data_IF_330042958548
#
_entry.id   IF_330042958548
#
_cell.length_a   1.000
_cell.length_b   1.000
_cell.length_c   1.000
_cell.angle_alpha   90.00
_cell.angle_beta   90.00
_cell.angle_gamma   90.00
#
_symmetry.space_group_name_H-M   'P 1'
#
loop_
_entity.id
_entity.type
_entity.pdbx_description
1 polymer ?
#
# COMPACT_ATOMS: atom_id res chain seq x y z
N UNK A 1 16.49 9.53 -11.60
CA UNK A 1 15.51 8.33 -11.18
C UNK A 1 14.42 8.76 -11.93
N UNK A 2 13.38 7.56 -12.99
CA UNK A 2 12.21 7.73 -13.32
C UNK A 2 11.11 8.27 -13.15
N UNK A 3 10.17 9.10 -12.86
CA UNK A 3 8.93 9.64 -12.38
C UNK A 3 7.78 8.17 -12.88
N UNK A 4 8.13 8.06 -14.47
CA UNK A 4 7.22 7.23 -15.22
C UNK A 4 7.63 6.08 -14.60
N UNK A 5 8.06 5.25 -14.38
CA UNK A 5 8.58 4.19 -13.47
C UNK A 5 8.53 3.90 -12.36
N UNK A 6 7.37 4.80 -11.70
CA UNK A 6 6.63 4.97 -10.36
C UNK A 6 5.21 4.46 -10.77
N UNK A 7 4.20 3.97 -9.64
CA UNK A 7 2.91 3.54 -9.91
C UNK A 7 2.55 4.60 -8.81
N UNK A 8 1.30 5.00 -9.56
CA UNK A 8 -0.04 6.22 -9.17
C UNK A 8 0.20 6.18 -7.78
N UNK A 9 0.00 5.28 -6.71
CA UNK A 9 -0.01 5.44 -5.36
C UNK A 9 1.48 5.63 -4.58
N UNK A 10 2.99 5.58 -5.38
CA UNK A 10 3.92 5.51 -5.44
C UNK A 10 4.32 7.52 -5.19
N UNK A 11 3.24 7.90 -6.39
CA UNK A 11 3.57 9.34 -6.85
C UNK A 11 2.89 10.15 -5.86
N UNK A 12 1.44 9.50 -5.41
CA UNK A 12 0.55 10.06 -4.64
C UNK A 12 1.09 9.95 -3.28
N UNK A 13 2.01 8.98 -3.07
CA UNK A 13 2.58 9.24 -1.57
C UNK A 13 3.64 9.99 -1.31
N UNK A 14 4.29 10.73 -2.27
CA UNK A 14 5.57 11.52 -2.47
C UNK A 14 4.84 12.89 -2.47
N UNK A 15 3.95 12.99 -2.99
CA UNK A 15 3.00 14.55 -2.84
C UNK A 15 2.60 14.54 -1.51
N UNK A 16 1.92 13.55 -0.57
CA UNK A 16 1.41 13.52 0.57
C UNK A 16 2.46 13.50 1.47
N UNK A 17 3.34 13.22 1.08
CA UNK A 17 4.81 13.29 2.35
C UNK A 17 5.09 14.69 2.11
N UNK A 18 4.95 15.41 0.83
CA UNK A 18 5.43 16.72 0.69
C UNK A 18 4.42 17.87 1.66
N UNK A 19 2.82 17.31 1.21
CA UNK A 19 1.53 18.03 2.40
C UNK A 19 2.26 17.73 3.55
N UNK A 20 2.47 16.62 4.06
CA UNK A 20 3.08 16.06 5.57
C UNK A 20 3.69 17.53 6.13
N UNK A 21 4.60 17.71 5.55
CA UNK A 21 6.15 18.23 5.75
C UNK A 21 5.51 19.99 5.48
N UNK A 22 5.18 20.55 4.62
CA UNK A 22 4.11 22.06 5.01
C UNK A 22 3.05 21.74 5.77
N UNK A 23 2.38 21.10 5.96
CA UNK A 23 1.14 21.11 7.20
C UNK A 23 2.11 20.95 8.44
N UNK A 24 3.41 20.21 8.80
CA UNK A 24 3.80 20.37 9.78
C UNK A 24 4.88 21.26 10.28
N UNK A 25 4.93 22.43 9.34
CA UNK A 25 5.99 23.60 9.21
C UNK A 25 7.59 23.05 9.10
N UNK A 26 7.64 22.02 9.03
CA UNK A 26 8.83 21.39 8.65
C UNK A 26 9.87 22.10 6.83
N UNK A 27 10.90 22.37 7.28
CA UNK A 27 11.62 22.74 5.96
C UNK A 27 12.19 21.85 4.97
N UNK A 28 11.66 20.27 5.48
CA UNK A 28 12.62 19.13 4.70
C UNK A 28 11.45 18.08 4.43
N UNK A 29 11.06 17.68 3.71
CA UNK A 29 10.57 16.05 3.56
C UNK A 29 11.80 15.54 4.06
N UNK A 30 11.73 14.94 4.57
CA UNK A 30 12.22 13.28 5.03
C UNK A 30 11.45 11.98 5.12
N UNK A 31 11.92 11.44 5.07
CA UNK A 31 11.64 9.41 4.79
C UNK A 31 10.51 9.72 5.94
N UNK A 32 10.54 9.88 7.19
CA UNK A 32 9.23 9.43 8.03
C UNK A 32 7.63 10.17 7.32
N UNK A 33 7.96 11.00 6.85
CA UNK A 33 6.91 11.60 6.21
C UNK A 33 6.49 11.06 4.86
N UNK A 34 7.28 10.17 4.42
CA UNK A 34 6.94 9.26 3.00
C UNK A 34 6.33 8.15 3.66
N UNK A 35 6.91 7.71 5.38
CA UNK A 35 6.21 6.24 5.79
C UNK A 35 4.98 7.27 6.36
N UNK A 36 4.98 8.19 6.69
CA UNK A 36 3.45 8.57 7.34
C UNK A 36 2.46 8.55 5.91
N UNK A 37 2.84 8.84 4.81
CA UNK A 37 1.74 8.59 3.83
C UNK A 37 1.57 7.49 3.24
N UNK A 38 2.48 6.46 3.15
CA UNK A 38 2.49 5.24 2.98
C UNK A 38 1.27 4.65 4.08
N UNK A 39 1.49 4.86 5.34
CA UNK A 39 0.11 4.04 6.15
C UNK A 39 -0.73 4.80 6.41
N UNK A 40 -1.02 6.36 5.91
CA UNK A 40 -2.15 6.68 6.07
C UNK A 40 -3.40 6.50 4.36
N UNK A 41 -2.62 5.83 3.11
CA UNK A 41 -3.59 5.51 2.27
C UNK A 41 -4.38 4.40 2.40
N UNK A 42 -5.57 5.35 2.33
CA UNK A 42 -7.04 4.44 2.37
C UNK A 42 -6.85 3.48 1.29
N UNK A 43 -7.58 2.26 1.78
CA UNK A 43 -7.54 0.75 1.25
C UNK A 43 -5.98 0.92 0.75
N UNK A 44 -4.98 1.41 1.43
CA UNK A 44 -3.31 0.81 1.07
C UNK A 44 -2.90 -0.15 1.45
N UNK A 45 -2.39 -1.15 0.75
CA UNK A 45 -1.60 -1.98 0.62
C UNK A 45 -0.43 -2.05 1.54
N UNK A 46 0.46 -1.16 2.45
CA UNK A 46 0.69 -1.12 3.12
C UNK A 46 0.12 -1.13 4.88
N UNK A 47 -0.94 -0.90 4.82
CA UNK A 47 -2.10 -0.62 6.02
C UNK A 47 -2.82 -2.16 6.11
N UNK A 48 -3.02 -2.39 5.29
CA UNK A 48 -3.21 -3.80 5.20
C UNK A 48 -2.19 -4.70 5.28
N UNK A 49 -1.44 -5.12 5.24
CA UNK A 49 -0.36 -5.95 5.57
C UNK A 49 0.21 -5.69 7.33
N UNK A 50 -0.07 -4.44 7.69
CA UNK A 50 0.75 -4.00 8.67
C UNK A 50 -0.57 -4.78 10.08
N UNK A 51 -1.91 -4.21 9.19
CA UNK A 51 -3.32 -4.83 10.11
C UNK A 51 -3.11 -6.39 10.16
N UNK A 52 -2.51 -6.72 9.10
CA UNK A 52 -2.39 -8.84 9.19
C UNK A 52 -1.11 -9.11 9.98
N UNK A 53 0.14 -8.06 9.98
CA UNK A 53 0.77 -8.98 11.53
C UNK A 53 0.50 -8.52 12.80
N UNK A 54 -0.84 -7.95 12.58
CA UNK A 54 -1.73 -7.75 14.33
C UNK A 54 -0.93 -6.59 14.90
N UNK A 55 -0.79 -5.69 13.75
CA UNK A 55 -0.28 -4.28 14.60
C UNK A 55 -1.54 -3.48 14.12
N UNK A 56 -2.11 -2.65 15.31
CA UNK A 56 -2.53 -1.70 15.63
C UNK A 56 -2.44 -0.35 14.53
N UNK A 57 -2.85 -0.25 13.49
CA UNK A 57 -2.34 0.83 12.41
C UNK A 57 -2.87 1.91 12.81
N UNK A 58 -3.73 2.43 13.67
CA UNK A 58 -4.09 3.32 14.25
C UNK A 58 -3.21 3.98 15.56
N UNK A 59 -2.52 2.81 16.78
CA UNK A 59 -1.44 3.39 17.01
C UNK A 59 0.06 3.37 16.23
N UNK A 60 -0.02 3.09 15.05
CA UNK A 60 1.21 2.93 14.43
C UNK A 60 1.13 4.41 14.37
N UNK A 61 -0.15 4.95 13.35
CA UNK A 61 -0.02 6.38 12.61
C UNK A 61 0.16 7.72 13.92
N UNK A 62 -0.27 6.86 15.43
CA UNK A 62 -0.44 8.20 16.61
C UNK A 62 1.35 8.25 16.77
N UNK A 63 2.39 6.99 16.75
CA UNK A 63 3.34 7.09 17.11
C UNK A 63 3.93 8.03 15.50
N UNK A 64 3.75 7.56 14.88
CA UNK A 64 4.78 8.67 13.71
C UNK A 64 4.08 10.15 13.52
N UNK A 65 3.06 10.27 13.40
CA UNK A 65 2.67 11.54 13.99
C UNK A 65 3.55 12.47 15.16
N UNK A 66 3.73 12.15 16.51
CA UNK A 66 4.76 12.75 17.44
C UNK A 66 5.86 12.34 17.12
N UNK A 67 6.29 11.84 16.12
CA UNK A 67 7.87 11.51 15.92
C UNK A 67 7.76 12.69 14.74
N UNK A 68 6.83 13.15 13.85
CA UNK A 68 6.76 14.02 13.10
C UNK A 68 6.69 15.74 13.99
N UNK A 69 5.85 15.55 15.07
CA UNK A 69 5.88 16.55 15.52
C UNK A 69 7.06 17.47 16.69
N UNK A 70 8.33 16.09 16.91
CA UNK A 70 9.45 16.45 17.22
C UNK A 70 10.16 17.11 16.01
N UNK A 71 10.18 17.24 15.36
CA UNK A 71 10.75 17.74 13.91
C UNK A 71 10.96 19.12 13.93
N UNK A 72 12.24 19.99 13.46
CA UNK A 72 12.48 21.35 13.63
C UNK A 72 11.44 21.89 12.88
N UNK A 73 10.47 22.92 13.57
CA UNK A 73 9.36 23.76 12.90
C UNK A 73 9.90 24.95 12.45
N UNK A 74 9.48 25.87 11.39
CA UNK A 74 10.06 27.03 10.66
C UNK A 74 8.83 27.78 10.92
N UNK A 75 8.53 28.87 11.40
CA UNK A 75 7.49 30.31 11.26
C UNK A 75 8.23 31.67 11.24
N UNK A 76 7.52 31.91 10.76
CA UNK A 76 7.88 33.37 10.40
C UNK A 76 7.37 34.14 8.81
N UNK A 77 7.71 35.17 8.84
CA UNK A 77 7.49 35.94 7.53
C UNK A 77 8.47 35.62 6.51
N UNK A 78 8.29 34.85 5.45
CA UNK A 78 9.27 34.51 4.41
C UNK A 78 9.53 32.58 4.35
N UNK A 79 8.81 32.35 5.63
CA UNK A 79 8.86 30.76 5.56
C UNK A 79 8.38 30.12 4.86
N UNK A 80 6.96 30.26 4.35
CA UNK A 80 6.41 29.94 3.26
C UNK A 80 6.82 30.09 1.57
N UNK A 81 7.85 31.12 2.09
CA UNK A 81 8.45 31.35 0.31
C UNK A 81 9.25 30.50 0.28
N UNK A 82 10.40 29.62 1.19
CA UNK A 82 11.52 29.04 1.15
C UNK A 82 11.28 27.87 0.25
N UNK A 83 10.08 27.42 0.01
CA UNK A 83 9.53 26.07 -0.40
C UNK A 83 10.24 24.76 0.60
N UNK A 84 9.17 23.43 0.28
CA UNK A 84 9.91 22.67 1.32
C UNK A 84 10.49 21.54 0.31
N UNK A 85 12.35 21.17 0.52
CA UNK A 85 12.90 20.41 0.11
C UNK A 85 12.83 19.31 -0.04
N UNK A 86 13.35 17.99 -0.67
CA UNK A 86 13.34 17.01 -0.18
C UNK A 86 14.78 16.31 0.39
N UNK A 87 14.56 14.99 0.92
CA UNK A 87 16.26 14.81 1.94
C UNK A 87 16.73 14.19 0.76
N UNK A 88 18.00 14.00 0.65
CA UNK A 88 19.16 13.03 0.43
C UNK A 88 18.94 11.40 0.19
N UNK A 89 17.99 11.27 1.46
CA UNK A 89 17.61 9.80 2.10
C UNK A 89 16.44 9.02 1.24
N UNK A 90 15.42 10.14 1.08
CA UNK A 90 14.00 10.22 -0.20
C UNK A 90 14.47 9.03 -1.44
N UNK A 91 15.83 9.94 -1.86
CA UNK A 91 16.43 9.50 -3.12
C UNK A 91 16.89 8.41 -3.11
N UNK A 92 17.78 7.93 -1.78
CA UNK A 92 18.76 6.54 -1.55
C UNK A 92 17.41 5.43 -0.93
N UNK A 93 16.05 6.07 -0.70
CA UNK A 93 15.07 5.37 -0.30
C UNK A 93 14.40 4.31 -1.85
N UNK A 94 14.20 5.79 -2.80
CA UNK A 94 13.71 5.17 -3.98
C UNK A 94 14.77 4.46 -4.93
N UNK A 95 16.30 5.01 -5.03
CA UNK A 95 17.04 3.85 -5.45
C UNK A 95 16.69 2.58 -5.00
N UNK A 96 17.10 2.44 -4.05
CA UNK A 96 16.77 1.26 -3.21
C UNK A 96 15.78 0.36 -3.52
N UNK A 97 14.45 1.03 -3.85
CA UNK A 97 13.16 0.51 -4.26
C UNK A 97 12.93 0.42 -5.33
N UNK A 98 13.84 0.87 -6.82
CA UNK A 98 13.90 0.20 -7.95
C UNK A 98 14.79 -0.70 -8.11
N UNK A 99 15.68 -1.07 -7.42
CA UNK A 99 16.33 -2.41 -6.98
C UNK A 99 15.41 -3.11 -6.74
N UNK A 100 14.87 -3.01 -5.61
CA UNK A 100 13.79 -4.27 -5.14
C UNK A 100 12.99 -4.61 -6.18
N UNK A 101 12.58 -3.71 -6.92
CA UNK A 101 11.48 -4.13 -7.93
C UNK A 101 11.84 -4.70 -9.31
N UNK A 102 13.23 -4.62 -9.48
CA UNK A 102 13.63 -5.82 -10.61
C UNK A 102 13.97 -6.89 -9.55
N UNK A 103 14.05 -7.18 -8.48
CA UNK A 103 14.54 -8.73 -7.91
C UNK A 103 13.07 -9.25 -8.12
N UNK A 104 12.09 -8.40 -7.72
CA UNK A 104 10.79 -8.95 -7.99
C UNK A 104 10.22 -9.19 -9.05
N UNK A 105 10.89 -8.74 -10.07
CA UNK A 105 10.74 -8.92 -11.55
C UNK A 105 9.37 -7.83 -12.01
N UNK A 106 9.35 -6.64 -11.59
CA UNK A 106 8.20 -6.09 -11.67
C UNK A 106 8.68 -5.07 -12.50
N UNK A 107 7.97 -4.21 -13.09
CA UNK A 107 7.66 -3.24 -14.82
C UNK A 107 7.68 -1.95 -13.51
N UNK A 108 6.89 -1.46 -12.70
CA UNK A 108 6.89 0.13 -11.62
C UNK A 108 7.76 -0.70 -9.89
N UNK A 109 7.84 0.53 -9.91
CA UNK A 109 8.08 0.55 -8.53
C UNK A 109 6.64 0.59 -7.85
N UNK A 110 6.35 -0.08 -7.11
CA UNK A 110 4.72 -0.07 -5.93
C UNK A 110 5.45 0.45 -4.58
N UNK A 111 4.65 0.74 -3.38
CA UNK A 111 4.49 0.89 -2.67
C UNK A 111 5.04 -0.06 -1.66
N UNK A 112 4.92 -1.03 -1.65
CA UNK A 112 5.83 -2.46 -1.00
C UNK A 112 7.33 -2.44 -1.48
N UNK A 113 8.07 -1.89 -2.49
CA UNK A 113 9.29 -1.90 -2.64
C UNK A 113 9.75 -0.38 -1.81
N UNK A 114 9.08 0.79 -1.97
CA UNK A 114 9.76 1.75 -1.17
C UNK A 114 9.47 1.30 0.72
N UNK A 115 8.34 0.62 0.79
CA UNK A 115 8.36 0.16 2.29
C UNK A 115 9.44 -0.52 2.55
N UNK A 116 9.90 -1.65 1.92
CA UNK A 116 11.47 -2.77 2.06
C UNK A 116 12.47 -1.69 1.73
N UNK A 117 12.82 -0.87 0.82
CA UNK A 117 13.76 0.03 0.83
C UNK A 117 13.99 1.05 2.25
N UNK A 118 12.96 1.20 3.04
CA UNK A 118 13.51 1.80 4.11
C UNK A 118 13.65 1.06 5.11
N UNK A 119 12.59 -0.05 4.97
CA UNK A 119 13.60 -1.15 5.98
C UNK A 119 14.66 -1.76 6.28
N UNK A 120 15.00 -1.48 4.77
CA UNK A 120 17.00 -1.89 4.64
C UNK A 120 17.63 -0.77 4.95
N UNK A 121 17.25 1.20 4.32
CA UNK A 121 18.10 2.27 4.36
C UNK A 121 17.96 2.74 5.79
N UNK A 122 16.78 2.79 6.25
CA UNK A 122 16.69 3.86 7.66
C UNK A 122 16.54 2.66 8.57
N UNK A 123 17.14 1.94 9.02
CA UNK A 123 17.15 1.51 10.26
C UNK A 123 17.75 1.75 11.55
N UNK A 124 18.28 3.09 11.72
CA UNK A 124 18.95 3.95 12.84
C UNK A 124 17.85 5.08 12.59
N UNK A 125 17.09 5.77 11.23
CA UNK A 125 16.37 6.91 12.08
C UNK A 125 15.40 6.95 13.08
N UNK A 126 14.24 7.54 12.39
CA UNK A 126 12.99 7.57 13.42
C UNK A 126 12.40 6.43 13.01
N UNK A 127 12.27 6.05 11.67
CA UNK A 127 11.16 5.11 10.91
C UNK A 127 11.67 3.90 11.48
N UNK A 128 13.22 3.24 11.31
CA UNK A 128 13.84 2.49 11.33
C UNK A 128 13.41 1.81 13.26
N UNK A 129 13.64 3.15 14.28
CA UNK A 129 13.37 2.85 15.67
C UNK A 129 11.77 2.47 15.69
N UNK A 130 10.89 3.02 15.16
CA UNK A 130 9.02 3.03 15.10
C UNK A 130 9.41 1.22 14.64
N UNK A 131 9.81 0.73 13.51
CA UNK A 131 9.75 -0.53 12.93
C UNK A 131 9.85 -1.84 14.04
N UNK A 132 11.33 -1.34 14.66
CA UNK A 132 11.89 -2.19 15.66
C UNK A 132 10.36 -1.84 17.22
N UNK A 133 10.02 -0.95 17.53
CA UNK A 133 9.17 -0.49 19.09
C UNK A 133 7.82 -1.35 18.40
N UNK A 134 7.26 -1.69 17.16
CA UNK A 134 6.23 -2.63 16.48
C UNK A 134 5.97 -3.75 16.72
N UNK A 135 8.00 -4.31 16.08
CA UNK A 135 8.07 -5.76 16.29
C UNK A 135 7.86 -6.05 14.25
N UNK A 136 8.12 -5.01 13.31
CA UNK A 136 7.49 -4.62 12.27
C UNK A 136 9.15 -4.92 11.63
N UNK A 137 9.38 -6.04 11.20
CA UNK A 137 10.93 -6.89 10.30
C UNK A 137 10.24 -7.19 8.90
N UNK A 138 11.65 -7.31 8.18
CA UNK A 138 11.40 -7.34 7.13
C UNK A 138 11.05 -9.19 6.58
N UNK A 139 11.11 -10.15 7.69
CA UNK A 139 10.40 -11.73 7.06
C UNK A 139 9.37 -11.58 7.05
N UNK A 140 9.11 -11.33 8.13
CA UNK A 140 7.54 -11.05 8.86
C UNK A 140 6.56 -10.20 7.48
N UNK A 141 6.90 -9.49 7.15
CA UNK A 141 6.50 -8.51 6.40
C UNK A 141 6.39 -8.92 4.78
N UNK A 142 7.49 -9.66 3.88
CA UNK A 142 7.45 -10.46 2.97
C UNK A 142 6.95 -11.77 3.19
N UNK A 143 6.48 -12.02 4.42
CA UNK A 143 5.67 -13.70 3.98
C UNK A 143 3.96 -13.02 4.22
N UNK A 144 3.98 -11.93 4.78
CA UNK A 144 2.39 -11.19 4.64
C UNK A 144 2.52 -10.44 3.15
N UNK A 145 3.36 -9.96 2.91
CA UNK A 145 3.43 -9.39 1.46
C UNK A 145 2.82 -10.46 0.33
N UNK A 146 3.65 -12.10 0.17
CA UNK A 146 3.42 -12.78 -0.55
C UNK A 146 2.18 -13.47 -0.55
N UNK A 147 1.24 -13.33 0.51
CA UNK A 147 -0.14 -14.04 1.15
C UNK A 147 -1.27 -12.56 0.27
N UNK A 148 -0.87 -11.35 0.37
CA UNK A 148 -1.92 -10.15 -0.13
C UNK A 148 -1.71 -10.03 -1.91
N UNK A 149 0.12 -10.12 -2.22
CA UNK A 149 -0.02 -10.15 -3.53
C UNK A 149 0.01 -11.27 -4.42
N UNK A 150 0.24 -12.39 -3.61
CA UNK A 150 0.37 -13.52 -4.48
C UNK A 150 1.02 -13.60 -4.76
N UNK A 151 1.16 -14.42 -6.36
CA UNK A 151 2.13 -14.32 -7.14
C UNK A 151 1.90 -13.19 -8.86
N UNK A 152 1.30 -12.19 -8.61
CA UNK A 152 1.11 -11.37 -9.03
C UNK A 152 2.09 -10.07 -9.43
N UNK A 153 2.44 -9.73 -10.70
CA UNK A 153 3.33 -8.94 -10.93
C UNK A 153 2.47 -6.94 -10.88
N UNK A 154 3.55 -6.36 -11.16
CA UNK A 154 2.85 -4.83 -11.03
C UNK A 154 3.69 -4.51 -12.54
N UNK A 155 2.80 -4.73 -13.62
CA UNK A 155 2.91 -4.60 -14.64
C UNK A 155 2.28 -3.61 -15.52
N UNK A 156 1.59 -2.24 -14.57
CA UNK A 156 0.89 -1.78 -15.32
C UNK A 156 1.36 -0.58 -13.93
N UNK A 157 1.10 0.76 -14.13
CA UNK A 157 1.57 2.21 -13.34
C UNK A 157 -0.13 2.21 -12.09
N UNK A 158 -0.65 1.61 -12.93
CA UNK A 158 -1.59 1.28 -11.52
C UNK A 158 -2.61 0.14 -11.40
N UNK A 159 -1.43 -0.73 -10.57
CA UNK A 159 -1.90 -1.95 -10.36
C UNK A 159 -3.34 -2.47 -9.28
N UNK A 160 -3.27 -1.45 -8.30
CA UNK A 160 -4.84 -1.51 -7.70
C UNK A 160 -6.24 -1.06 -8.35
N UNK A 161 -5.88 -0.62 -8.98
CA UNK A 161 -7.25 -0.50 -10.19
C UNK A 161 -7.37 -1.79 -10.47
N UNK A 162 -6.35 -2.93 -10.71
CA UNK A 162 -7.49 -4.05 -10.70
C UNK A 162 -7.15 -4.99 -9.71
N UNK A 163 -6.71 -5.08 -8.36
CA UNK A 163 -7.26 -5.60 -7.26
C UNK A 163 -8.43 -5.17 -6.54
N UNK A 164 -9.14 -4.30 -7.22
CA UNK A 164 -10.36 -3.82 -6.73
C UNK A 164 -11.34 -3.53 -7.55
N UNK A 165 -11.68 -4.03 -8.48
CA UNK A 165 -12.51 -4.17 -9.67
C UNK A 165 -13.41 -4.80 -9.08
N UNK A 166 -13.77 -5.52 -8.31
CA UNK A 166 -14.71 -6.43 -8.03
C UNK A 166 -15.34 -5.82 -6.80
N UNK A 167 -15.28 -4.51 -5.92
CA UNK A 167 -15.54 -3.69 -5.18
C UNK A 167 -15.94 -2.31 -5.82
N UNK A 168 -15.68 -2.19 -6.67
CA UNK A 168 -15.05 -0.58 -7.55
C UNK A 168 -16.79 -0.81 -8.71
N UNK A 169 -17.01 -2.40 -9.37
CA UNK A 169 -17.55 -2.87 -10.82
C UNK A 169 -18.31 -3.30 -10.15
N UNK A 170 -18.49 -4.38 -9.00
CA UNK A 170 -19.11 -5.25 -8.75
C UNK A 170 -20.06 -5.60 -7.83
N UNK A 171 -20.54 -6.76 -7.47
CA UNK A 171 -21.12 -6.72 -6.00
C UNK A 171 -20.81 -8.17 -5.68
N UNK A 172 -20.06 -8.32 -4.44
CA UNK A 172 -19.52 -9.19 -3.93
C UNK A 172 -20.84 -10.65 -3.44
N UNK A 173 -21.65 -11.48 -4.22
CA UNK A 173 -22.70 -11.85 -3.64
C UNK A 173 -22.28 -12.91 -2.93
N UNK A 174 -21.08 -13.46 -2.49
CA UNK A 174 -20.96 -14.80 -1.44
C UNK A 174 -20.75 -13.94 -0.38
N UNK A 175 -20.23 -12.84 0.09
CA UNK A 175 -20.21 -11.87 1.31
C UNK A 175 -21.33 -11.42 1.33
N UNK A 176 -22.44 -11.09 0.36
CA UNK A 176 -23.65 -11.14 0.87
C UNK A 176 -24.94 -12.06 0.96
N UNK A 177 -24.63 -13.21 1.00
CA UNK A 177 -24.98 -14.31 1.30
C UNK A 177 -24.24 -15.15 2.77
N UNK A 178 -23.09 -14.94 2.97
CA UNK A 178 -22.43 -15.28 4.54
C UNK A 178 -23.09 -14.46 5.34
N UNK A 179 -23.46 -12.79 4.92
CA UNK A 179 -24.46 -12.37 5.73
C UNK A 179 -26.10 -12.04 5.73
N UNK A 180 -26.62 -13.32 5.46
CA UNK A 180 -27.65 -13.57 5.28
C UNK A 180 -28.82 -12.33 4.76
N UNK A 181 -27.96 -11.47 3.61
CA UNK A 181 -28.63 -10.84 2.95
C UNK A 181 -29.03 -10.81 1.80
N UNK A 182 -29.65 -12.37 1.14
CA UNK A 182 -29.77 -12.85 0.10
C UNK A 182 -31.23 -13.74 0.42
N UNK A 183 -32.06 -13.23 -0.29
CA UNK A 183 -33.54 -14.03 0.28
C UNK A 183 -33.06 -15.08 -0.85
N UNK A 184 -33.60 -16.64 -0.23
CA UNK A 184 -33.63 -17.51 -1.07
C UNK A 184 -34.17 -17.77 -2.17
N UNK A 185 -33.50 -17.97 -2.82
CA UNK A 185 -34.33 -18.37 -4.52
C UNK A 185 -35.34 -19.63 -4.59
N UNK A 186 -36.44 -19.83 -4.72
CA UNK A 186 -37.22 -21.27 -5.49
C UNK A 186 -37.77 -21.27 -6.01
N UNK A 187 -37.22 -22.60 -6.41
CA UNK A 187 -37.77 -23.12 -7.42
C UNK A 187 -37.40 -23.22 -8.21
N UNK A 188 -35.88 -23.04 -8.47
CA UNK A 188 -34.92 -23.01 -9.27
C UNK A 188 -33.86 -23.68 -9.46
N UNK A 189 -34.05 -25.08 -8.62
CA UNK A 189 -32.84 -26.00 -8.29
C UNK A 189 -32.37 -26.77 -9.32
N UNK A 190 -32.96 -26.95 -10.76
CA UNK A 190 -32.29 -27.70 -11.84
C UNK A 190 -31.41 -26.69 -12.85
N UNK A 191 -31.87 -25.14 -12.72
CA UNK A 191 -31.08 -24.39 -13.17
C UNK A 191 -29.62 -24.40 -12.20
N UNK A 192 -30.30 -23.96 -11.00
CA UNK A 192 -28.93 -23.37 -10.06
C UNK A 192 -27.48 -24.68 -10.25
N UNK A 193 -28.30 -25.98 -10.30
CA UNK A 193 -27.34 -27.65 -10.43
C UNK A 193 -26.85 -27.40 -11.78
N UNK A 194 -27.60 -27.18 -12.93
CA UNK A 194 -26.67 -26.75 -14.31
C UNK A 194 -26.00 -26.07 -14.27
N UNK A 195 -26.17 -25.02 -13.49
CA UNK A 195 -24.99 -23.69 -13.37
C UNK A 195 -23.49 -23.83 -12.72
N UNK A 196 -24.04 -24.79 -11.98
CA UNK A 196 -22.75 -25.47 -11.24
C UNK A 196 -22.09 -26.44 -11.92
N UNK A 197 -22.80 -27.70 -12.24
CA UNK A 197 -22.30 -28.55 -13.60
C UNK A 197 -21.42 -27.73 -14.71
N UNK A 198 -21.83 -26.72 -14.93
CA UNK A 198 -21.02 -26.13 -15.95
C UNK A 198 -19.62 -25.31 -15.70
N UNK A 199 -20.24 -24.52 -14.17
CA UNK A 199 -18.83 -23.71 -13.48
C UNK A 199 -17.82 -25.18 -13.23
N UNK A 200 -17.86 -26.15 -12.72
CA UNK A 200 -17.01 -27.25 -12.10
C UNK A 200 -16.38 -27.79 -13.24
N UNK A 201 -16.52 -27.66 -14.81
CA UNK A 201 -15.72 -28.34 -15.83
C UNK A 201 -14.61 -27.39 -16.28
N UNK A 202 -13.60 -28.45 -16.75
CA UNK A 202 -12.47 -27.74 -17.19
C UNK A 202 -12.77 -27.16 -18.44
N UNK A 203 -13.69 -28.32 -19.46
CA UNK A 203 -14.08 -27.82 -21.06
C UNK A 203 -15.27 -27.92 -20.96
N UNK A 204 -15.82 -26.77 -21.87
CA UNK A 204 -17.03 -26.43 -21.95
C UNK A 204 -17.29 -27.24 -23.54
N UNK A 205 -17.54 -28.90 -23.40
CA UNK A 205 -18.40 -29.74 -24.10
C UNK A 205 -20.02 -29.07 -24.65
N UNK A 206 -19.61 -28.76 -25.96
CA UNK A 206 -20.85 -27.96 -26.73
C UNK A 206 -20.65 -29.36 -27.60
N UNK A 207 -22.22 -29.78 -27.48
CA UNK A 207 -22.52 -31.23 -28.37
C UNK A 207 -23.71 -30.48 -29.21
N UNK A 208 -23.46 -30.20 -30.29
CA UNK A 208 -24.08 -30.14 -31.69
C UNK A 208 -25.41 -31.32 -31.81
#
# INVERSE_FOLDING_TARGET
MDVEKMTLRVQKSLNEAYNEAVKNHNQQVDVIHLFSALINQEDGLIPNIIEKMNISIDSLRNTVNFEIDKLPKVYGEGADSQGVSATRKINEVLIKAESISKEFKDSYISVEHVMLAMMETESKSAVGKILKQYNINKNDFLNILSQVRGSQRVETQDPEGTYDALARYGTNLVDLAKKNKLDPVIGRDEEIRRIIRILSREQKIILY
#
